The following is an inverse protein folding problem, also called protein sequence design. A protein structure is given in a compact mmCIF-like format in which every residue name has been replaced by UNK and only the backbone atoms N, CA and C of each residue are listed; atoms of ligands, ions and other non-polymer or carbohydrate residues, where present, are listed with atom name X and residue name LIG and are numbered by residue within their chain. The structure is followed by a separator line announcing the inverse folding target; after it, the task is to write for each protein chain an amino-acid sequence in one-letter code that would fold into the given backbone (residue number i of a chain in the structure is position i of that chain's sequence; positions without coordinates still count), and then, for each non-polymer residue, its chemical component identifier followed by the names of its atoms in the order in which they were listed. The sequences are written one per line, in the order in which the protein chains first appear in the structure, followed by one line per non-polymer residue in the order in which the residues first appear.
data_IF_910223577664
#
_entry.id   IF_910223577664
#
_cell.length_a   1.000
_cell.length_b   1.000
_cell.length_c   1.000
_cell.angle_alpha   90.00
_cell.angle_beta   90.00
_cell.angle_gamma   90.00
#
_symmetry.space_group_name_H-M   'P 1'
#
loop_
_entity.id
_entity.type
_entity.pdbx_description
1 polymer ?
#
# COMPACT_ATOMS: atom_id res chain seq x y z
N UNK A 1 48.20 51.52 -27.94
CA UNK A 1 47.62 50.36 -29.00
C UNK A 1 48.41 49.09 -29.18
N UNK A 2 47.23 48.11 -28.40
CA UNK A 2 47.69 46.91 -28.45
C UNK A 2 48.10 45.92 -27.19
N UNK A 3 46.76 45.32 -26.64
CA UNK A 3 47.88 43.94 -25.84
C UNK A 3 48.31 43.21 -26.70
N UNK A 4 48.84 42.03 -26.42
CA UNK A 4 48.11 40.38 -26.05
C UNK A 4 49.62 39.90 -25.41
N UNK A 5 48.92 39.02 -24.07
CA UNK A 5 49.50 38.10 -23.27
C UNK A 5 49.89 36.73 -23.98
N UNK A 6 51.09 36.28 -23.97
CA UNK A 6 51.25 34.62 -24.56
C UNK A 6 51.66 34.05 -23.35
N UNK A 7 51.43 33.35 -22.67
CA UNK A 7 51.98 32.40 -21.49
C UNK A 7 52.12 30.86 -21.82
N UNK A 8 53.62 30.40 -21.78
CA UNK A 8 53.44 28.86 -21.91
C UNK A 8 54.45 28.45 -21.13
N UNK A 9 54.04 27.32 -20.65
CA UNK A 9 54.70 26.03 -20.04
C UNK A 9 55.94 26.37 -19.05
N UNK A 10 56.20 25.43 -17.60
CA UNK A 10 56.92 24.54 -17.71
C UNK A 10 56.15 23.66 -16.36
N UNK A 11 55.58 22.22 -16.30
CA UNK A 11 56.60 20.93 -16.04
C UNK A 11 56.02 20.37 -14.94
N UNK A 12 55.43 19.22 -14.96
CA UNK A 12 55.03 18.31 -13.34
C UNK A 12 56.33 17.32 -13.56
N UNK A 13 56.59 16.27 -12.40
CA UNK A 13 55.93 14.72 -12.32
C UNK A 13 56.10 14.70 -10.58
N UNK A 14 54.92 13.59 -10.82
CA UNK A 14 54.94 12.13 -10.67
C UNK A 14 55.97 12.00 -9.18
N UNK A 15 55.31 11.53 -8.23
CA UNK A 15 54.71 10.00 -7.92
C UNK A 15 54.46 9.42 -6.50
N UNK A 16 53.45 9.08 -6.28
CA UNK A 16 53.29 7.77 -5.66
C UNK A 16 52.75 7.01 -4.50
N UNK A 17 51.63 6.69 -3.93
CA UNK A 17 50.94 6.28 -3.15
C UNK A 17 51.28 5.99 -1.41
N UNK A 18 50.05 5.96 -0.82
CA UNK A 18 49.79 5.53 0.05
C UNK A 18 48.48 5.14 0.29
N UNK A 19 47.88 3.75 0.49
CA UNK A 19 46.59 3.50 0.26
C UNK A 19 45.55 3.21 2.11
N UNK A 20 44.42 3.22 2.15
CA UNK A 20 43.86 2.30 2.88
C UNK A 20 43.05 3.03 4.41
N UNK A 21 41.98 3.80 4.27
CA UNK A 21 41.31 3.81 5.47
C UNK A 21 41.11 4.88 6.31
N UNK A 22 40.22 5.75 6.45
CA UNK A 22 39.33 5.87 7.28
C UNK A 22 37.75 6.04 7.21
N UNK A 23 36.86 5.05 7.28
CA UNK A 23 35.39 5.41 7.50
C UNK A 23 35.24 6.31 8.15
N UNK A 24 34.37 7.58 7.41
CA UNK A 24 33.58 8.68 8.26
C UNK A 24 32.77 9.12 7.74
N UNK A 25 31.49 9.51 8.43
CA UNK A 25 29.95 9.02 7.63
C UNK A 25 29.83 10.77 7.46
N UNK A 26 29.40 11.11 6.14
CA UNK A 26 29.08 12.10 5.83
C UNK A 26 26.98 12.14 5.70
N UNK A 27 26.37 12.81 5.99
CA UNK A 27 25.23 12.41 6.08
C UNK A 27 24.23 12.75 4.95
N UNK A 28 23.49 12.44 4.38
CA UNK A 28 22.34 12.86 3.14
C UNK A 28 21.56 13.58 4.10
N UNK A 29 20.80 15.09 3.72
CA UNK A 29 19.58 15.27 4.59
C UNK A 29 18.91 14.58 3.80
N UNK A 30 17.52 14.39 4.37
CA UNK A 30 16.74 13.37 4.49
C UNK A 30 15.24 14.98 4.45
N UNK A 31 15.35 15.14 3.07
CA UNK A 31 14.02 16.13 2.40
C UNK A 31 12.91 15.30 2.53
N UNK A 32 12.07 15.18 3.38
CA UNK A 32 10.67 15.52 3.84
C UNK A 32 9.55 14.61 2.92
N UNK A 33 10.42 13.27 2.12
CA UNK A 33 9.73 11.99 1.31
C UNK A 33 9.30 11.14 1.75
N UNK A 34 9.72 10.61 2.69
CA UNK A 34 10.06 9.25 3.53
C UNK A 34 8.68 8.40 3.12
N UNK A 35 8.58 7.97 2.31
CA UNK A 35 7.63 6.84 1.89
C UNK A 35 8.48 5.50 2.82
N UNK A 36 8.32 5.08 3.85
CA UNK A 36 8.36 3.53 4.48
C UNK A 36 9.01 2.71 3.46
N UNK A 37 9.92 1.98 2.77
CA UNK A 37 9.67 0.96 2.20
C UNK A 37 10.23 -0.04 3.33
N UNK A 38 8.80 -0.85 2.90
CA UNK A 38 8.29 -1.57 4.18
C UNK A 38 6.60 -1.54 4.77
N UNK A 39 6.15 -0.39 4.33
CA UNK A 39 4.77 -0.68 4.59
C UNK A 39 3.78 -2.14 3.75
N UNK A 40 2.97 -2.33 4.79
CA UNK A 40 1.71 -3.83 4.32
C UNK A 40 0.52 -2.79 4.46
N UNK A 41 -0.36 -2.90 3.42
CA UNK A 41 -2.05 -2.92 2.95
C UNK A 41 -2.55 -4.10 3.17
N UNK A 42 -3.26 -4.17 3.80
CA UNK A 42 -3.38 -5.56 4.26
C UNK A 42 -4.24 -6.33 3.27
N UNK A 43 -4.87 -5.66 2.07
CA UNK A 43 -4.98 -6.54 1.09
C UNK A 43 -4.56 -6.30 -0.25
N UNK A 44 -3.42 -5.84 -0.20
CA UNK A 44 -2.42 -6.05 -1.21
C UNK A 44 -1.07 -6.64 -1.01
N UNK A 45 -0.47 -7.91 -1.41
CA UNK A 45 0.45 -8.75 -1.07
C UNK A 45 1.67 -7.70 -0.84
N UNK A 46 2.40 -7.87 -0.05
CA UNK A 46 3.79 -7.43 0.26
C UNK A 46 4.51 -7.43 -0.87
N UNK A 47 4.63 -7.92 -1.68
CA UNK A 47 5.65 -8.31 -3.13
C UNK A 47 4.92 -7.48 -4.20
N UNK A 48 3.60 -7.52 -4.69
CA UNK A 48 3.22 -6.39 -5.50
C UNK A 48 3.14 -5.21 -4.51
N UNK A 49 3.19 -4.62 -3.35
CA UNK A 49 2.91 -3.33 -2.78
C UNK A 49 4.67 -2.77 -3.02
N UNK A 50 5.39 -3.46 -2.73
CA UNK A 50 7.46 -3.39 -3.25
C UNK A 50 6.95 -2.96 -4.97
N UNK A 51 6.43 -3.70 -5.41
CA UNK A 51 6.47 -3.14 -7.18
C UNK A 51 6.22 -1.99 -7.16
N UNK A 52 4.71 -1.57 -6.74
CA UNK A 52 4.07 -0.39 -7.08
C UNK A 52 4.77 0.70 -6.21
N UNK A 53 5.79 0.69 -5.47
CA UNK A 53 6.14 1.37 -4.62
C UNK A 53 7.24 1.70 -5.46
N UNK A 54 8.33 0.61 -6.22
CA UNK A 54 9.36 0.56 -7.05
C UNK A 54 8.91 1.73 -8.46
N UNK A 55 8.22 0.86 -8.88
CA UNK A 55 7.51 1.72 -9.69
C UNK A 55 7.41 2.83 -9.73
N UNK A 56 6.85 3.99 -8.71
CA UNK A 56 6.74 5.54 -8.61
C UNK A 56 7.52 5.44 -8.50
N UNK A 57 8.73 5.19 -7.79
CA UNK A 57 9.92 5.92 -8.24
C UNK A 57 11.01 5.91 -9.34
N UNK A 58 10.84 4.98 -9.83
CA UNK A 58 11.77 4.40 -10.78
C UNK A 58 10.88 5.35 -12.23
N UNK A 59 9.90 5.72 -12.67
CA UNK A 59 9.39 6.10 -13.97
C UNK A 59 9.51 7.35 -14.27
N UNK A 60 10.20 8.17 -13.53
CA UNK A 60 10.73 9.62 -13.78
C UNK A 60 11.97 9.22 -14.61
N UNK A 61 12.49 8.17 -14.33
CA UNK A 61 13.69 7.79 -15.84
C UNK A 61 13.25 7.62 -16.79
N UNK A 62 11.81 7.22 -17.22
CA UNK A 62 11.02 6.27 -18.48
C UNK A 62 10.64 8.07 -18.98
N UNK A 63 9.53 9.02 -18.06
CA UNK A 63 8.95 9.57 -18.37
C UNK A 63 9.24 10.47 -17.41
N UNK A 64 9.96 11.91 -17.92
CA UNK A 64 10.74 12.83 -16.78
C UNK A 64 9.99 13.68 -16.36
N UNK A 65 8.76 13.91 -17.45
CA UNK A 65 7.63 14.96 -17.47
C UNK A 65 6.61 14.81 -16.52
N UNK A 66 6.46 13.21 -16.16
CA UNK A 66 5.42 12.57 -15.34
C UNK A 66 5.67 13.00 -13.60
N UNK A 67 4.58 13.58 -13.43
CA UNK A 67 4.23 13.90 -11.91
C UNK A 67 3.50 13.22 -11.28
N UNK A 68 3.03 13.15 -9.67
CA UNK A 68 2.42 12.87 -9.00
C UNK A 68 1.80 11.82 -9.22
N UNK A 69 2.85 10.60 -9.87
CA UNK A 69 2.70 9.01 -9.86
C UNK A 69 3.21 8.73 -8.73
N UNK A 70 2.31 7.51 -8.11
CA UNK A 70 2.31 7.36 -6.56
C UNK A 70 1.96 5.64 -6.67
N UNK A 71 2.25 5.15 -5.68
CA UNK A 71 1.84 3.41 -5.43
C UNK A 71 0.35 3.26 -5.42
N UNK A 72 -0.58 4.01 -4.42
CA UNK A 72 -1.20 4.23 -4.27
C UNK A 72 -2.61 4.04 -5.69
N UNK A 73 -2.26 4.96 -6.68
CA UNK A 73 -2.96 4.98 -8.00
C UNK A 73 -2.58 3.45 -8.93
N UNK A 74 -0.57 2.95 -8.89
CA UNK A 74 -0.71 1.60 -8.87
C UNK A 74 -1.44 0.68 -8.50
N UNK A 75 -1.82 0.81 -7.29
CA UNK A 75 -2.70 -0.51 -6.54
C UNK A 75 -4.33 0.11 -6.54
N UNK A 76 -4.32 1.06 -7.07
CA UNK A 76 -6.00 1.31 -7.30
C UNK A 76 -6.25 0.84 -8.95
N UNK A 77 -5.50 0.78 -9.93
CA UNK A 77 -5.30 -0.10 -10.95
C UNK A 77 -5.75 -1.89 -10.87
N UNK A 78 -4.45 -2.20 -10.31
CA UNK A 78 -4.16 -3.64 -9.84
C UNK A 78 -5.54 -4.03 -9.17
N UNK A 79 -6.00 -3.26 -8.01
CA UNK A 79 -7.32 -4.26 -7.23
C UNK A 79 -8.66 -4.07 -8.24
N UNK A 80 -8.45 -3.49 -9.36
CA UNK A 80 -9.44 -3.56 -10.05
C UNK A 80 -9.36 -4.62 -11.30
N UNK A 81 -8.00 -4.79 -11.46
CA UNK A 81 -7.63 -5.47 -12.75
C UNK A 81 -7.54 -6.98 -12.54
N UNK A 82 -6.50 -7.24 -11.48
CA UNK A 82 -6.53 -8.54 -10.57
C UNK A 82 -6.68 -8.62 -8.84
N UNK A 83 -7.27 -8.03 -8.31
CA UNK A 83 -7.22 -8.13 -7.18
C UNK A 83 -5.90 -7.98 -6.21
N UNK A 84 -4.56 -7.12 -6.86
CA UNK A 84 -3.37 -7.27 -6.92
C UNK A 84 -2.87 -8.73 -6.35
N UNK A 85 -3.27 -9.86 -8.10
CA UNK A 85 -2.89 -11.36 -8.79
C UNK A 85 -3.22 -12.01 -6.45
N UNK A 86 -4.18 -11.68 -6.26
CA UNK A 86 -4.57 -12.13 -4.91
C UNK A 86 -4.88 -14.01 -5.83
N UNK A 87 -4.26 -14.57 -4.67
CA UNK A 87 -4.69 -16.39 -5.34
C UNK A 87 -3.51 -16.53 -6.22
N UNK A 88 -2.57 -15.82 -6.63
CA UNK A 88 -0.94 -16.42 -6.99
C UNK A 88 0.44 -16.27 -6.12
N UNK A 89 1.39 -17.10 -6.56
CA UNK A 89 2.23 -16.56 -5.91
C UNK A 89 3.12 -15.71 -6.55
N UNK A 90 3.82 -14.76 -6.25
CA UNK A 90 4.96 -13.76 -6.56
C UNK A 90 6.27 -13.88 -5.90
N UNK A 91 7.14 -14.39 -6.72
CA UNK A 91 8.29 -14.68 -6.56
C UNK A 91 9.38 -13.55 -5.83
N UNK A 92 10.57 -13.77 -5.47
CA UNK A 92 11.15 -12.25 -4.67
C UNK A 92 11.38 -11.23 -5.97
N UNK A 93 12.16 -12.03 -7.13
CA UNK A 93 12.30 -11.93 -8.63
C UNK A 93 10.88 -10.98 -9.30
N UNK A 94 9.96 -10.67 -8.90
CA UNK A 94 8.40 -10.47 -9.13
C UNK A 94 7.80 -11.38 -9.74
N UNK A 95 8.10 -12.67 -10.53
CA UNK A 95 7.48 -13.81 -11.08
C UNK A 95 6.29 -14.21 -10.76
N UNK A 96 5.36 -14.14 -11.15
CA UNK A 96 3.70 -14.13 -10.76
C UNK A 96 3.03 -15.56 -11.56
N UNK A 97 3.23 -16.47 -10.64
CA UNK A 97 2.80 -18.57 -10.95
C UNK A 97 1.01 -18.46 -10.46
N UNK A 98 0.57 -18.91 -11.00
CA UNK A 98 0.23 -19.41 -12.43
C UNK A 98 -0.16 -17.81 -13.17
N UNK A 99 0.50 -17.53 -14.42
CA UNK A 99 -0.29 -16.42 -15.16
C UNK A 99 -1.22 -16.12 -14.96
N UNK A 100 -1.61 -14.81 -15.02
CA UNK A 100 -3.11 -14.49 -14.96
C UNK A 100 -3.22 -14.14 -16.44
N UNK A 101 -4.31 -14.59 -16.62
CA UNK A 101 -4.93 -14.39 -18.13
C UNK A 101 -6.39 -13.39 -18.16
N UNK A 102 -6.74 -12.61 -18.91
CA UNK A 102 -8.14 -12.36 -19.00
C UNK A 102 -8.63 -13.29 -20.28
N UNK A 103 -10.40 -12.91 -20.16
CA UNK A 103 -11.17 -13.78 -20.93
C UNK A 103 -10.86 -13.79 -22.71
N UNK A 104 -10.74 -14.51 -23.42
CA UNK A 104 -10.74 -14.48 -24.90
C UNK A 104 -11.09 -13.51 -25.42
N UNK A 105 -10.90 -12.37 -26.11
CA UNK A 105 -11.54 -11.40 -26.50
C UNK A 105 -11.82 -11.82 -28.19
N UNK A 106 -12.69 -12.83 -28.61
CA UNK A 106 -13.50 -13.67 -29.54
C UNK A 106 -14.67 -12.94 -29.70
N UNK A 107 -15.65 -12.22 -29.08
CA UNK A 107 -17.00 -11.65 -29.50
C UNK A 107 -17.93 -12.71 -28.34
N UNK A 108 -17.65 -13.64 -27.91
CA UNK A 108 -18.84 -14.73 -27.52
C UNK A 108 -19.47 -14.35 -26.27
N UNK A 109 -19.11 -12.84 -25.81
CA UNK A 109 -19.40 -12.45 -24.65
C UNK A 109 -19.51 -13.20 -22.88
N UNK A 110 -18.50 -13.71 -23.16
CA UNK A 110 -17.72 -14.24 -22.42
C UNK A 110 -17.41 -13.22 -21.73
N UNK A 111 -17.15 -12.71 -19.73
CA UNK A 111 -17.03 -11.56 -18.89
C UNK A 111 -17.44 -10.02 -20.32
N UNK A 112 -18.25 -10.40 -20.96
CA UNK A 112 -18.73 -9.01 -21.26
C UNK A 112 -18.57 -8.93 -22.82
N UNK A 113 -17.45 -9.39 -23.35
CA UNK A 113 -16.41 -9.64 -24.71
C UNK A 113 -17.16 -9.37 -25.91
N UNK A 114 -17.96 -8.29 -26.41
CA UNK A 114 -18.92 -8.73 -27.74
C UNK A 114 -18.66 -8.34 -28.49
N UNK A 115 -16.72 -8.25 -28.61
CA UNK A 115 -16.01 -7.98 -29.94
C UNK A 115 -14.50 -8.53 -30.16
N UNK A 116 -14.49 -8.74 -31.36
CA UNK A 116 -13.51 -9.44 -31.37
C UNK A 116 -12.17 -8.51 -31.54
N UNK A 117 -11.06 -9.17 -30.90
CA UNK A 117 -9.77 -8.17 -31.02
C UNK A 117 -8.49 -9.17 -31.84
N UNK A 118 -8.28 -9.36 -32.33
CA UNK A 118 -7.36 -9.68 -32.85
C UNK A 118 -6.26 -10.20 -32.09
N UNK A 119 -5.11 -11.33 -32.13
CA UNK A 119 -4.16 -11.70 -31.81
C UNK A 119 -3.03 -10.46 -32.47
N UNK A 120 -2.29 -9.91 -31.98
CA UNK A 120 -1.49 -8.98 -32.09
C UNK A 120 0.32 -9.46 -31.46
N UNK A 121 0.67 -10.88 -31.39
CA UNK A 121 1.87 -11.17 -30.86
C UNK A 121 2.16 -12.60 -30.98
N UNK A 122 1.19 -13.07 -31.67
CA UNK A 122 1.96 -14.34 -31.98
C UNK A 122 1.59 -15.37 -30.63
N UNK A 123 0.52 -15.06 -29.91
CA UNK A 123 0.70 -15.51 -28.97
C UNK A 123 1.75 -15.86 -27.53
N UNK A 124 2.95 -14.84 -27.79
CA UNK A 124 3.91 -14.42 -26.60
C UNK A 124 3.60 -14.60 -25.64
N UNK A 125 2.81 -13.78 -24.98
CA UNK A 125 2.23 -13.53 -23.53
C UNK A 125 1.29 -14.54 -23.37
N UNK A 126 0.33 -14.60 -24.29
CA UNK A 126 -1.27 -15.08 -23.94
C UNK A 126 -1.18 -16.91 -24.16
N UNK A 127 -0.31 -16.90 -24.93
CA UNK A 127 -0.28 -18.53 -25.64
C UNK A 127 -1.13 -19.14 -26.83
N UNK A 128 -1.92 -17.70 -27.25
CA UNK A 128 -2.92 -18.25 -27.77
C UNK A 128 -3.00 -17.43 -29.23
N UNK A 129 -2.51 -17.97 -30.67
CA UNK A 129 -2.96 -17.02 -31.83
C UNK A 129 -4.26 -17.29 -32.59
N UNK A 130 -5.44 -17.45 -31.73
CA UNK A 130 -7.05 -17.55 -31.93
C UNK A 130 -7.78 -16.55 -31.57
N UNK A 131 -6.60 -14.66 -31.15
CA UNK A 131 -6.91 -13.82 -30.65
C UNK A 131 -6.17 -13.17 -29.42
N UNK A 132 -7.03 -12.40 -28.89
CA UNK A 132 -6.03 -11.38 -28.12
C UNK A 132 -6.50 -11.56 -26.40
N UNK A 133 -5.74 -11.89 -25.61
CA UNK A 133 -6.46 -11.54 -23.55
C UNK A 133 -5.30 -10.44 -23.32
N UNK A 134 -5.98 -10.15 -22.33
CA UNK A 134 -5.24 -9.27 -21.27
C UNK A 134 -4.23 -10.04 -20.24
N UNK A 135 -3.14 -9.72 -20.26
CA UNK A 135 -1.72 -10.19 -19.59
C UNK A 135 -1.68 -9.92 -18.30
N UNK A 136 -0.82 -10.73 -17.25
CA UNK A 136 -0.47 -10.10 -16.02
C UNK A 136 -1.72 -9.37 -14.87
N UNK A 137 -0.68 -8.79 -13.91
CA UNK A 137 -1.42 -8.20 -12.76
C UNK A 137 -2.36 -6.82 -13.35
N UNK A 138 -2.10 -6.54 -14.26
CA UNK A 138 -2.17 -5.26 -14.88
C UNK A 138 -3.39 -5.16 -15.92
N UNK A 139 -3.38 -6.26 -16.74
CA UNK A 139 -4.29 -6.96 -17.50
C UNK A 139 -4.03 -5.70 -18.83
N UNK A 140 -2.80 -6.40 -19.13
CA UNK A 140 -2.13 -5.44 -20.39
C UNK A 140 -2.90 -6.12 -21.80
N UNK A 141 -3.21 -5.60 -22.65
CA UNK A 141 -3.42 -5.70 -24.14
C UNK A 141 -1.92 -6.39 -24.34
N UNK A 142 -1.57 -7.51 -25.03
CA UNK A 142 0.00 -7.55 -25.67
C UNK A 142 0.14 -5.97 -26.57
N UNK A 143 -0.40 -5.60 -27.27
CA UNK A 143 -0.23 -4.44 -28.00
C UNK A 143 -0.13 -3.27 -27.29
N UNK A 144 -0.70 -3.27 -26.37
CA UNK A 144 -0.52 -2.08 -25.69
C UNK A 144 1.08 -2.20 -24.32
N UNK A 145 1.03 -3.15 -24.15
CA UNK A 145 2.50 -3.87 -23.35
C UNK A 145 3.31 -3.51 -24.55
N UNK A 146 3.46 -4.04 -25.65
CA UNK A 146 4.87 -3.67 -26.61
C UNK A 146 5.35 -2.09 -26.61
N UNK A 147 4.34 -1.12 -26.34
CA UNK A 147 4.45 0.21 -26.40
C UNK A 147 5.48 0.74 -25.26
N UNK A 148 4.69 0.07 -23.94
CA UNK A 148 4.74 0.62 -22.14
C UNK A 148 5.90 -0.51 -21.74
N UNK A 149 5.97 -1.70 -22.29
CA UNK A 149 6.70 -2.44 -21.22
C UNK A 149 8.27 -2.31 -21.00
N UNK A 150 8.98 -2.14 -19.73
CA UNK A 150 9.87 -2.07 -19.67
C UNK A 150 10.76 -2.90 -18.30
N UNK A 151 12.14 -3.26 -18.53
CA UNK A 151 12.49 -4.09 -17.76
C UNK A 151 12.97 -3.20 -16.32
N UNK A 152 12.28 -3.48 -15.03
CA UNK A 152 12.55 -2.51 -13.88
C UNK A 152 13.21 -3.84 -12.88
N UNK A 153 13.41 -4.92 -13.33
CA UNK A 153 13.86 -6.08 -12.44
C UNK A 153 15.71 -6.13 -12.69
N UNK A 154 16.07 -5.65 -14.07
CA UNK A 154 17.40 -5.53 -14.40
C UNK A 154 17.78 -7.14 -14.51
N UNK A 155 16.89 -7.76 -15.13
CA UNK A 155 16.97 -9.08 -15.69
C UNK A 155 17.04 -9.58 -17.49
N UNK A 156 17.19 -8.31 -17.95
CA UNK A 156 17.35 -8.09 -19.23
C UNK A 156 15.94 -8.39 -20.03
N UNK A 157 14.60 -8.75 -19.54
CA UNK A 157 13.55 -8.79 -20.02
C UNK A 157 12.01 -8.12 -19.62
N UNK A 158 11.81 -7.73 -20.09
CA UNK A 158 10.52 -6.88 -19.84
C UNK A 158 9.39 -8.04 -19.95
N UNK A 159 9.10 -8.38 -18.84
CA UNK A 159 7.70 -9.63 -18.60
C UNK A 159 6.45 -9.14 -17.96
N UNK A 160 5.24 -8.97 -18.86
CA UNK A 160 3.92 -8.17 -18.35
C UNK A 160 2.93 -9.13 -17.19
N UNK A 161 3.74 -10.78 -16.92
CA UNK A 161 4.01 -11.52 -16.13
C UNK A 161 4.79 -11.22 -14.68
N UNK A 162 5.39 -10.18 -14.90
CA UNK A 162 6.33 -9.95 -13.22
C UNK A 162 5.63 -8.71 -13.06
N UNK A 163 5.80 -9.02 -11.57
CA UNK A 163 5.24 -7.85 -10.88
C UNK A 163 5.91 -6.62 -10.96
N UNK A 164 7.22 -6.41 -11.08
CA UNK A 164 7.51 -5.05 -11.30
C UNK A 164 6.91 -4.29 -12.75
N UNK A 165 7.95 -5.05 -13.90
CA UNK A 165 7.73 -4.89 -14.88
C UNK A 165 6.55 -4.43 -15.77
N UNK A 166 5.26 -5.23 -15.09
CA UNK A 166 4.19 -4.59 -15.04
C UNK A 166 3.03 -3.55 -14.62
N UNK A 167 4.13 -3.10 -12.87
CA UNK A 167 3.97 -1.80 -12.44
C UNK A 167 4.44 -1.12 -13.01
N UNK A 168 5.97 -1.31 -13.60
CA UNK A 168 6.52 0.32 -14.26
C UNK A 168 5.62 0.66 -15.68
N UNK A 169 5.52 -0.65 -16.50
CA UNK A 169 4.85 -0.54 -17.80
C UNK A 169 3.41 0.26 -17.37
N UNK A 170 2.90 -0.14 -16.67
CA UNK A 170 1.47 0.54 -15.64
C UNK A 170 1.92 2.26 -15.43
N UNK A 171 2.77 2.60 -14.84
CA UNK A 171 3.58 3.26 -14.42
C UNK A 171 3.72 4.48 -15.86
N UNK A 172 4.01 4.01 -16.73
CA UNK A 172 4.54 4.44 -18.07
C UNK A 172 3.19 4.87 -18.97
N UNK A 173 2.61 4.01 -18.78
CA UNK A 173 1.29 3.88 -19.68
C UNK A 173 0.43 5.06 -18.59
N UNK A 174 0.20 4.99 -17.60
CA UNK A 174 -0.79 6.47 -16.72
C UNK A 174 -0.17 7.76 -17.21
N UNK A 175 1.03 7.78 -17.21
CA UNK A 175 2.12 9.10 -17.52
C UNK A 175 2.09 9.46 -18.77
N UNK A 176 1.80 8.35 -19.38
CA UNK A 176 2.04 9.07 -21.41
C UNK A 176 2.86 9.94 -21.17
N UNK A 177 2.31 11.07 -22.56
CA UNK A 177 3.20 12.31 -22.47
C UNK A 177 3.86 13.28 -21.25
N UNK A 178 3.71 12.72 -20.41
CA UNK A 178 4.38 13.43 -18.84
C UNK A 178 3.05 14.05 -18.41
N UNK A 179 1.80 13.52 -18.01
CA UNK A 179 1.04 14.08 -17.32
C UNK A 179 1.12 14.44 -16.23
N UNK A 180 1.02 15.13 -15.35
CA UNK A 180 0.77 15.66 -13.78
C UNK A 180 -0.63 14.54 -13.32
N UNK A 181 -0.26 13.61 -12.46
CA UNK A 181 -1.09 12.84 -11.65
C UNK A 181 -2.09 13.07 -10.41
N UNK A 182 -0.98 13.96 -10.22
CA UNK A 182 -1.66 15.00 -9.02
C UNK A 182 -2.81 15.92 -8.89
N UNK A 183 -3.27 16.49 -10.43
CA UNK A 183 -4.51 16.98 -11.18
C UNK A 183 -5.73 16.08 -10.99
N UNK A 184 -7.05 15.88 -10.53
CA UNK A 184 -7.97 15.65 -10.71
C UNK A 184 -7.77 14.99 -12.43
N UNK A 185 -8.33 16.27 -12.64
CA UNK A 185 -9.02 16.05 -14.54
C UNK A 185 -7.57 15.00 -15.18
N UNK A 186 -6.16 14.90 -15.20
CA UNK A 186 -4.99 14.33 -15.68
C UNK A 186 -5.44 13.23 -15.18
N UNK A 187 -4.97 12.78 -13.75
CA UNK A 187 -5.82 11.00 -13.11
C UNK A 187 -7.39 10.48 -13.79
N UNK A 188 -7.86 11.43 -13.60
CA UNK A 188 -9.24 11.07 -14.61
C UNK A 188 -9.41 10.61 -15.86
N UNK A 189 -8.33 11.70 -16.94
CA UNK A 189 -8.01 11.41 -18.34
C UNK A 189 -7.03 9.67 -18.25
N UNK A 190 -5.90 10.06 -17.50
CA UNK A 190 -5.27 8.78 -17.39
C UNK A 190 -5.71 7.07 -17.23
N UNK A 191 -6.71 7.34 -16.55
CA UNK A 191 -7.42 6.03 -15.88
C UNK A 191 -8.77 6.00 -16.62
N UNK A 192 -9.30 6.15 -17.92
CA UNK A 192 -9.73 6.61 -18.59
C UNK A 192 -9.31 5.99 -19.98
N UNK A 193 -8.36 6.42 -20.12
CA UNK A 193 -7.23 5.85 -21.07
C UNK A 193 -7.02 4.36 -21.10
N UNK A 194 -6.69 3.85 -19.77
CA UNK A 194 -6.30 2.68 -19.77
C UNK A 194 -7.35 2.00 -19.51
N UNK A 195 -8.86 1.78 -19.66
CA UNK A 195 -10.22 1.76 -20.13
C UNK A 195 -11.28 2.83 -20.05
N UNK A 196 -11.97 2.60 -21.05
CA UNK A 196 -13.05 3.88 -21.97
C UNK A 196 -14.62 3.88 -20.90
N UNK A 197 -14.28 3.27 -19.87
CA UNK A 197 -15.49 3.47 -18.96
C UNK A 197 -15.46 4.45 -17.91
N UNK A 198 -16.16 5.10 -17.66
CA UNK A 198 -16.73 6.21 -16.82
C UNK A 198 -16.85 5.29 -15.46
N UNK A 199 -17.29 4.23 -15.27
CA UNK A 199 -17.57 3.16 -13.89
C UNK A 199 -16.31 2.71 -13.41
N UNK A 200 -15.76 2.28 -14.25
CA UNK A 200 -14.16 1.83 -14.16
C UNK A 200 -13.77 3.00 -13.77
N UNK A 201 -13.80 4.24 -14.33
CA UNK A 201 -12.44 5.43 -13.56
C UNK A 201 -12.96 5.83 -12.11
N UNK A 202 -14.16 5.69 -12.06
CA UNK A 202 -15.49 5.73 -10.52
C UNK A 202 -14.49 4.79 -9.88
N UNK A 203 -14.45 3.47 -9.82
CA UNK A 203 -14.08 2.17 -9.22
C UNK A 203 -12.52 2.64 -8.96
N UNK A 204 -11.75 2.72 -9.89
CA UNK A 204 -10.26 3.14 -9.45
C UNK A 204 -10.25 3.94 -8.73
N UNK A 205 -10.48 4.90 -8.92
CA UNK A 205 -10.13 6.09 -7.94
C UNK A 205 -10.90 6.12 -6.48
N UNK A 206 -11.83 5.08 -5.93
CA UNK A 206 -12.40 4.63 -4.98
C UNK A 206 -11.72 4.18 -4.23
N UNK A 207 -10.92 2.98 -5.07
CA UNK A 207 -9.33 2.67 -4.42
C UNK A 207 -8.31 3.47 -3.98
N UNK A 208 -8.00 4.32 -5.15
CA UNK A 208 -6.89 5.20 -5.30
C UNK A 208 -6.69 5.76 -3.50
N UNK A 209 -8.20 6.83 -3.79
CA UNK A 209 -8.73 7.63 -2.52
C UNK A 209 -8.57 6.73 -1.05
N UNK A 210 -8.81 5.04 -0.75
CA UNK A 210 -8.55 4.41 0.21
C UNK A 210 -7.49 3.80 0.19
N UNK A 211 -6.58 3.51 -1.20
CA UNK A 211 -4.99 3.44 -0.72
C UNK A 211 -3.94 4.57 -0.17
N UNK A 212 -4.33 5.72 -0.81
CA UNK A 212 -4.05 6.91 -0.69
C UNK A 212 -4.20 7.50 0.51
N UNK A 213 -5.22 7.19 1.30
CA UNK A 213 -5.69 7.64 2.97
C UNK A 213 -4.59 6.31 4.08
N UNK A 214 -4.09 4.86 3.56
CA UNK A 214 -3.94 4.17 3.86
C UNK A 214 -1.90 4.59 4.25
N UNK A 215 -2.15 5.24 3.13
CA UNK A 215 -0.54 5.93 2.67
C UNK A 215 0.11 6.95 3.42
N UNK A 216 -0.63 7.52 4.11
CA UNK A 216 -0.56 8.46 5.09
C UNK A 216 0.03 8.72 5.81
N UNK A 217 1.36 8.25 6.50
CA UNK A 217 1.76 8.11 7.11
C UNK A 217 1.37 9.05 8.55
N UNK A 218 1.24 8.57 9.62
CA UNK A 218 0.05 9.40 10.43
C UNK A 218 1.45 10.76 10.68
N UNK A 219 0.99 11.89 10.91
CA UNK A 219 1.73 13.00 11.47
C UNK A 219 2.06 13.08 12.61
N UNK A 220 3.07 12.28 13.19
CA UNK A 220 2.96 12.12 14.51
C UNK A 220 4.17 13.21 15.20
N UNK A 221 4.49 14.52 14.35
CA UNK A 221 5.61 15.26 14.60
C UNK A 221 5.31 16.12 15.81
N UNK A 222 3.70 15.93 16.57
CA UNK A 222 3.18 17.27 17.40
C UNK A 222 2.72 16.27 18.31
N UNK A 223 3.17 14.99 17.88
CA UNK A 223 2.35 13.91 18.90
C UNK A 223 3.44 13.53 20.37
N UNK A 224 3.29 13.58 21.76
CA UNK A 224 4.79 13.45 22.46
C UNK A 224 4.10 12.42 23.73
N UNK A 225 5.15 12.22 24.70
CA UNK A 225 4.86 11.63 25.77
C UNK A 225 3.97 10.14 25.68
N UNK A 226 3.40 9.62 25.95
CA UNK A 226 2.93 8.08 26.49
C UNK A 226 1.82 8.21 24.85
N UNK A 227 1.07 9.25 24.64
CA UNK A 227 0.32 9.03 23.40
C UNK A 227 1.18 8.53 22.33
N UNK A 228 2.91 9.34 21.60
CA UNK A 228 3.53 8.95 21.07
C UNK A 228 3.57 7.18 21.17
N UNK A 229 4.27 7.28 22.60
CA UNK A 229 4.33 5.43 23.00
C UNK A 229 3.36 4.29 22.26
N UNK A 230 2.12 4.85 22.44
CA UNK A 230 0.96 4.33 22.46
C UNK A 230 1.20 3.65 20.88
N UNK A 231 1.00 5.07 20.00
CA UNK A 231 0.98 4.91 18.77
C UNK A 231 2.05 3.86 17.60
N UNK A 232 3.46 4.78 18.39
CA UNK A 232 4.39 3.67 17.27
C UNK A 232 4.59 2.36 17.95
N UNK A 233 4.28 2.24 19.36
CA UNK A 233 4.52 0.83 19.23
C UNK A 233 3.08 -0.09 18.46
N UNK A 234 1.97 0.16 18.63
CA UNK A 234 0.83 0.02 17.70
C UNK A 234 1.34 -0.58 16.11
N UNK A 235 2.21 1.00 15.48
CA UNK A 235 2.68 0.90 14.10
C UNK A 235 3.37 -0.04 13.95
N UNK A 236 4.63 -0.38 14.87
CA UNK A 236 5.34 -1.53 14.42
C UNK A 236 5.31 -2.42 13.97
N UNK A 237 3.94 -2.76 14.66
CA UNK A 237 3.27 -4.06 15.01
C UNK A 237 2.68 -4.31 12.81
N UNK A 238 2.55 -3.89 12.55
CA UNK A 238 2.09 -3.49 11.15
C UNK A 238 2.27 -4.44 10.24
N UNK A 239 1.43 -5.03 9.72
CA UNK A 239 1.85 -6.27 8.49
C UNK A 239 1.33 -7.65 10.04
N UNK A 240 1.58 -7.81 10.92
CA UNK A 240 1.57 -8.81 12.10
C UNK A 240 -0.15 -9.89 11.83
N UNK A 241 0.20 -10.80 11.65
CA UNK A 241 -1.11 -11.74 11.52
C UNK A 241 -2.16 -11.19 12.61
N UNK A 242 -4.00 -10.93 12.25
CA UNK A 242 -4.64 -11.42 12.87
C UNK A 242 -4.94 -12.26 13.49
N UNK A 243 -4.69 -12.99 14.91
CA UNK A 243 -5.08 -14.09 15.47
C UNK A 243 -6.12 -14.06 16.11
N UNK A 244 -7.30 -15.00 16.36
CA UNK A 244 -8.12 -14.64 17.29
C UNK A 244 -8.04 -14.82 18.37
N UNK A 245 -8.05 -14.22 19.60
CA UNK A 245 -7.85 -14.20 21.07
C UNK A 245 -6.62 -14.03 20.91
N UNK A 246 -5.77 -13.38 19.99
CA UNK A 246 -4.24 -13.36 20.27
C UNK A 246 -3.24 -12.31 20.51
N UNK A 247 -2.56 -12.21 21.09
CA UNK A 247 -2.31 -10.89 21.52
C UNK A 247 -2.00 -10.58 23.04
N UNK A 248 -1.23 -9.98 23.86
CA UNK A 248 -0.89 -9.62 25.19
C UNK A 248 -0.60 -8.27 25.36
N UNK A 249 -0.22 -7.68 26.49
CA UNK A 249 0.84 -6.64 27.01
C UNK A 249 2.37 -7.04 26.41
N UNK A 250 2.74 -8.38 26.45
CA UNK A 250 3.85 -8.61 26.33
C UNK A 250 4.22 -8.85 24.74
N UNK A 251 3.66 -8.71 23.65
CA UNK A 251 3.51 -8.47 22.27
C UNK A 251 2.39 -9.49 21.27
N UNK A 252 2.79 -10.02 20.29
CA UNK A 252 1.99 -11.14 19.36
C UNK A 252 1.81 -12.86 20.19
N UNK A 253 0.80 -13.25 20.26
CA UNK A 253 0.84 -14.76 20.78
C UNK A 253 -0.28 -15.46 19.62
N UNK A 254 -0.55 -16.71 20.00
CA UNK A 254 -0.96 -17.12 19.66
C UNK A 254 -2.52 -17.66 19.62
N UNK A 255 -3.29 -17.64 19.60
CA UNK A 255 -4.91 -17.26 19.65
C UNK A 255 -5.80 -18.27 19.73
N UNK A 256 -6.79 -18.34 19.98
CA UNK A 256 -7.55 -19.70 20.19
C UNK A 256 -8.71 -19.94 18.84
N UNK A 257 -9.33 -21.15 18.93
CA UNK A 257 -10.97 -21.53 18.00
C UNK A 257 -12.08 -20.96 18.71
N UNK A 258 -13.02 -20.45 18.07
CA UNK A 258 -12.97 -19.79 16.85
C UNK A 258 -13.77 -18.85 16.82
N UNK A 259 -13.24 -17.80 15.70
CA UNK A 259 -14.00 -16.14 15.34
C UNK A 259 -15.58 -16.83 15.46
N UNK A 260 -16.41 -16.12 15.50
CA UNK A 260 -17.54 -15.57 14.89
C UNK A 260 -18.61 -16.04 13.47
N UNK A 261 -16.67 -16.37 12.71
CA UNK A 261 -17.07 -16.67 11.49
C UNK A 261 -16.53 -17.97 11.31
N UNK A 262 -15.51 -18.84 12.46
CA UNK A 262 -15.42 -20.06 12.16
C UNK A 262 -13.99 -20.17 11.83
N UNK A 263 -13.07 -18.96 12.16
CA UNK A 263 -11.75 -19.16 11.42
C UNK A 263 -10.87 -19.62 12.93
N UNK A 264 -9.99 -20.04 12.55
CA UNK A 264 -9.32 -19.92 13.69
C UNK A 264 -7.84 -19.51 14.11
N UNK A 265 -7.53 -18.72 15.18
CA UNK A 265 -6.33 -18.17 15.87
C UNK A 265 -5.82 -18.96 16.20
N UNK A 266 -5.83 -20.40 16.58
CA UNK A 266 -4.77 -21.62 17.45
C UNK A 266 -3.24 -21.51 16.74
N UNK A 267 -3.15 -21.45 15.74
CA UNK A 267 -1.96 -21.57 15.06
C UNK A 267 -1.29 -20.40 14.29
N UNK A 268 -1.73 -19.19 14.53
CA UNK A 268 -1.17 -17.56 13.89
C UNK A 268 -0.59 -17.35 15.45
N UNK A 269 1.02 -16.91 15.00
CA UNK A 269 1.16 -15.97 16.01
C UNK A 269 0.85 -14.50 15.67
N UNK A 270 0.09 -13.92 16.14
CA UNK A 270 -0.59 -12.69 15.82
C UNK A 270 -1.39 -11.94 16.95
N UNK A 271 -2.26 -10.84 16.35
CA UNK A 271 -2.96 -10.07 17.23
C UNK A 271 -4.41 -10.51 16.98
N UNK A 272 -5.58 -9.95 18.13
CA UNK A 272 -6.66 -9.44 17.15
C UNK A 272 -7.16 -8.23 17.58
N UNK A 273 -8.13 -7.80 17.39
CA UNK A 273 -8.09 -5.85 17.88
C UNK A 273 -7.62 -5.43 19.03
N UNK A 274 -8.68 -6.13 20.30
CA UNK A 274 -8.17 -5.59 21.70
C UNK A 274 -6.94 -6.40 22.34
N UNK A 275 -6.21 -7.31 22.08
CA UNK A 275 -5.37 -7.37 21.70
C UNK A 275 -3.78 -6.87 21.79
N UNK A 276 -4.32 -6.16 20.41
CA UNK A 276 -3.47 -5.10 20.19
C UNK A 276 -3.03 -4.03 20.77
N UNK A 277 -4.44 -3.30 21.14
CA UNK A 277 -4.33 -2.19 21.73
C UNK A 277 -4.13 -2.81 23.37
N UNK A 278 -4.62 -4.08 23.51
CA UNK A 278 -3.37 -3.65 25.26
C UNK A 278 -2.16 -3.99 25.14
N UNK A 279 -1.28 -5.23 23.98
CA UNK A 279 -0.44 -4.36 23.85
C UNK A 279 0.29 -2.94 23.64
N UNK A 280 -0.46 -2.44 23.12
CA UNK A 280 0.22 -0.81 22.68
C UNK A 280 0.06 -0.20 23.90
N UNK A 281 -0.74 -0.04 24.58
CA UNK A 281 -1.31 0.78 25.68
C UNK A 281 -0.18 0.22 26.71
N UNK A 282 0.01 -1.32 26.94
CA UNK A 282 0.86 -1.72 27.89
C UNK A 282 2.42 -0.51 27.52
N UNK A 283 3.01 -0.79 26.60
CA UNK A 283 4.11 -0.28 26.37
C UNK A 283 3.77 1.50 27.11
N UNK A 284 3.07 2.08 27.16
CA UNK A 284 2.87 3.36 28.06
C UNK A 284 2.36 3.02 29.86
N UNK A 285 2.78 2.02 29.91
CA UNK A 285 2.15 1.43 31.43
C UNK A 285 0.53 1.15 31.54
N UNK A 286 0.38 1.55 30.44
CA UNK A 286 -1.68 0.94 30.78
C UNK A 286 -1.83 0.11 30.58
N UNK A 287 -2.84 -0.43 31.65
CA UNK A 287 -3.36 -1.64 31.33
C UNK A 287 -4.76 -1.82 31.29
N UNK A 288 -4.93 -2.23 29.91
CA UNK A 288 -6.12 -2.46 29.53
C UNK A 288 -7.26 -3.55 29.98
N UNK A 289 -8.40 -3.67 30.04
CA UNK A 289 -9.26 -4.96 29.49
C UNK A 289 -9.08 -5.99 28.55
N UNK A 290 -9.20 -7.19 28.37
CA UNK A 290 -8.88 -7.67 27.27
C UNK A 290 -9.82 -7.58 26.04
N UNK A 291 -11.24 -7.50 26.44
CA UNK A 291 -12.29 -7.27 25.14
C UNK A 291 -12.27 -5.40 25.11
N UNK A 292 -12.86 -5.80 23.48
CA UNK A 292 -13.19 -4.62 23.16
C UNK A 292 -14.09 -3.55 23.77
N UNK A 293 -15.40 -4.34 24.11
CA UNK A 293 -16.56 -3.41 24.88
C UNK A 293 -16.25 -3.23 26.04
N UNK A 294 -15.41 -4.09 26.44
CA UNK A 294 -14.52 -3.67 28.35
C UNK A 294 -13.73 -2.50 28.21
N UNK A 295 -13.21 -2.28 27.22
CA UNK A 295 -12.07 -0.94 26.62
C UNK A 295 -12.71 0.26 26.37
N UNK A 296 -14.29 -0.18 25.88
CA UNK A 296 -14.99 1.72 25.91
C UNK A 296 -15.22 2.05 27.47
N UNK A 297 -15.12 1.20 28.50
CA UNK A 297 -15.73 1.30 29.63
C UNK A 297 -14.68 2.18 29.98
N UNK A 298 -13.76 2.28 29.38
CA UNK A 298 -12.05 2.84 30.43
C UNK A 298 -11.78 3.77 29.63
N UNK A 299 -11.53 5.24 30.55
CA UNK A 299 -11.02 6.61 30.06
C UNK A 299 -11.89 7.46 30.20
N UNK A 300 -12.18 8.18 29.76
CA UNK A 300 -13.31 9.33 29.00
C UNK A 300 -13.75 8.74 27.74
N UNK A 301 -15.35 8.62 27.76
CA UNK A 301 -16.12 8.22 26.43
C UNK A 301 -16.14 9.35 25.58
N UNK A 302 -16.00 8.90 24.40
CA UNK A 302 -15.97 10.27 23.46
C UNK A 302 -17.49 9.33 22.69
N UNK A 303 -18.81 10.34 22.61
CA UNK A 303 -19.71 9.48 22.49
C UNK A 303 -19.61 9.41 20.57
N UNK A 304 -20.51 8.56 20.16
CA UNK A 304 -20.18 8.56 18.30
C UNK A 304 -20.96 9.91 17.54
N UNK A 305 -21.93 10.65 18.37
CA UNK A 305 -22.59 12.19 18.06
C UNK A 305 -21.28 12.79 17.82
N UNK A 306 -20.54 12.89 18.75
CA UNK A 306 -19.16 14.56 18.40
C UNK A 306 -18.44 13.78 16.91
N UNK A 307 -18.40 12.79 16.36
CA UNK A 307 -18.24 12.19 15.21
C UNK A 307 -16.68 12.06 15.45
N UNK A 308 -16.25 12.30 14.51
CA UNK A 308 -14.51 11.47 14.13
C UNK A 308 -13.90 12.43 15.02
N UNK A 309 -14.35 14.18 13.94
CA UNK A 309 -13.05 15.41 14.27
C UNK A 309 -12.92 15.18 15.97
N UNK A 310 -13.70 14.90 16.72
CA UNK A 310 -13.73 14.81 18.43
C UNK A 310 -12.28 13.72 18.84
N UNK A 311 -12.13 13.04 17.85
CA UNK A 311 -11.01 12.11 17.98
C UNK A 311 -9.30 12.83 18.20
N UNK A 312 -8.54 12.62 18.96
CA UNK A 312 -7.12 12.78 19.28
C UNK A 312 -6.47 11.65 18.89
N UNK A 313 -5.20 11.84 18.45
CA UNK A 313 -4.40 10.57 17.98
C UNK A 313 -4.37 9.72 19.81
N UNK A 314 -4.08 8.71 19.79
CA UNK A 314 -4.26 7.80 20.83
C UNK A 314 -5.58 7.90 21.54
N UNK A 315 -6.32 8.17 20.85
CA UNK A 315 -8.00 7.75 21.64
C UNK A 315 -8.73 6.22 20.87
N UNK A 316 -8.90 5.37 21.75
CA UNK A 316 -9.84 4.14 21.37
C UNK A 316 -10.63 4.52 20.29
N UNK A 317 -11.15 4.24 18.75
CA UNK A 317 -11.93 4.00 18.10
C UNK A 317 -12.92 2.69 18.30
N UNK A 318 -14.26 2.66 18.52
CA UNK A 318 -14.90 1.31 18.32
C UNK A 318 -15.96 1.83 17.44
N UNK A 319 -16.44 -0.05 17.26
CA UNK A 319 -17.02 -0.05 16.20
C UNK A 319 -18.09 -1.29 16.88
N UNK A 320 -19.83 -1.27 16.74
CA UNK A 320 -20.68 -1.82 17.78
C UNK A 320 -21.59 -2.16 16.92
N UNK A 321 -22.50 -3.70 16.70
CA UNK A 321 -23.53 -3.86 16.29
C UNK A 321 -24.96 -3.13 16.57
N UNK A 322 -24.53 -2.60 17.47
CA UNK A 322 -26.14 -1.50 17.85
C UNK A 322 -25.60 -0.30 18.57
N UNK A 323 -25.18 0.90 18.00
CA UNK A 323 -24.10 2.29 18.25
C UNK A 323 -25.60 3.00 19.41
N UNK A 324 -24.40 2.85 20.60
CA UNK A 324 -24.88 3.59 21.39
C UNK A 324 -24.73 3.29 22.56
N UNK A 325 -24.81 0.98 22.69
CA UNK A 325 -24.90 -0.24 23.18
C UNK A 325 -23.09 -0.47 23.26
N UNK A 326 -22.44 -0.27 23.88
CA UNK A 326 -21.36 -0.45 24.67
C UNK A 326 -20.86 -1.66 24.48
N UNK A 327 -21.98 -2.44 25.27
CA UNK A 327 -21.97 -3.77 25.30
C UNK A 327 -21.65 -4.74 23.72
N UNK A 328 -22.33 -4.37 22.76
CA UNK A 328 -21.95 -4.55 21.35
C UNK A 328 -20.87 -4.38 20.46
N UNK A 329 -20.58 -3.65 21.42
CA UNK A 329 -18.53 -3.80 20.41
C UNK A 329 -18.16 -4.59 19.73
N UNK A 330 -18.40 -5.07 18.93
CA UNK A 330 -17.45 -5.94 17.90
C UNK A 330 -16.02 -6.06 17.24
N UNK A 331 -15.40 -4.22 17.26
CA UNK A 331 -14.33 -4.10 16.66
C UNK A 331 -13.80 -2.82 17.98
N UNK A 332 -12.63 -2.89 18.31
CA UNK A 332 -11.35 -1.89 18.23
C UNK A 332 -9.86 -1.14 17.26
N UNK A 333 -10.19 -0.01 17.50
CA UNK A 333 -8.51 0.12 16.95
C UNK A 333 -8.39 1.42 17.71
N UNK A 334 -6.79 1.97 17.23
CA UNK A 334 -6.20 3.24 17.73
C UNK A 334 -6.15 4.00 16.74
N UNK A 335 -6.79 5.20 17.21
CA UNK A 335 -6.72 6.99 16.01
C UNK A 335 -5.32 7.34 16.16
N UNK A 336 -4.91 7.28 15.37
CA UNK A 336 -3.42 7.56 14.84
C UNK A 336 -3.44 9.21 14.14
N UNK A 337 -4.48 10.08 13.79
CA UNK A 337 -4.85 11.26 13.30
C UNK A 337 -5.26 11.04 11.60
N UNK A 338 -5.58 12.58 11.52
CA UNK A 338 -6.01 12.45 10.04
C UNK A 338 -7.30 11.72 9.70
N UNK A 339 -7.85 10.99 10.32
CA UNK A 339 -9.36 10.15 9.73
C UNK A 339 -8.94 8.44 10.07
N UNK A 340 -7.63 8.38 10.57
CA UNK A 340 -7.35 7.17 10.36
C UNK A 340 -7.00 6.01 11.76
N UNK A 341 -6.88 4.83 12.13
CA UNK A 341 -6.52 4.09 12.76
C UNK A 341 -5.99 3.05 12.49
N UNK A 342 -4.99 2.44 13.51
CA UNK A 342 -3.93 1.41 13.61
C UNK A 342 -4.96 0.16 13.79
N UNK A 343 -5.42 -0.88 13.36
CA UNK A 343 -6.23 -1.89 14.01
C UNK A 343 -5.43 -4.13 13.61
N UNK A 344 -6.44 -4.48 14.07
CA UNK A 344 -6.11 -5.62 13.77
C UNK A 344 -7.42 -5.88 13.28
N UNK A 345 -8.03 -6.14 12.15
CA UNK A 345 -9.34 -6.01 12.27
C UNK A 345 -10.58 -7.12 11.79
N UNK A 346 -9.69 -8.32 11.34
CA UNK A 346 -10.88 -9.93 10.98
C UNK A 346 -9.68 -11.04 10.73
N UNK A 347 -9.66 -11.75 10.54
CA UNK A 347 -9.63 -13.01 10.20
C UNK A 347 -9.08 -12.70 8.82
N UNK A 348 -7.97 -13.53 8.27
CA UNK A 348 -7.40 -13.27 7.26
C UNK A 348 -6.47 -11.68 6.82
N UNK A 349 -6.57 -11.36 7.56
CA UNK A 349 -5.70 -9.90 7.55
C UNK A 349 -4.81 -9.84 8.20
N UNK A 350 -4.20 -8.36 8.21
CA UNK A 350 -2.61 -8.27 8.92
C UNK A 350 -3.26 -6.75 9.67
N UNK A 351 -2.28 -6.51 10.98
CA UNK A 351 -2.43 -5.35 11.81
C UNK A 351 -2.15 -4.32 10.31
N UNK A 352 -2.97 -2.93 10.23
CA UNK A 352 -2.74 -2.01 9.53
C UNK A 352 -3.33 -0.94 9.52
N UNK A 353 -2.99 0.54 8.98
CA UNK A 353 -4.14 1.40 8.98
C UNK A 353 -5.19 1.21 8.19
N UNK A 354 -5.83 1.47 8.56
CA UNK A 354 -7.56 1.51 8.40
C UNK A 354 -8.38 3.10 8.24
N UNK A 355 -9.03 4.20 7.20
CA UNK A 355 -9.68 5.09 7.57
C UNK A 355 -10.79 4.35 8.97
N UNK A 356 -11.29 5.79 9.53
CA UNK A 356 -12.26 5.40 10.57
C UNK A 356 -13.53 5.16 10.06
N UNK A 357 -13.72 5.45 8.78
CA UNK A 357 -15.30 4.59 8.07
C UNK A 357 -15.09 3.62 7.24
N UNK A 358 -13.88 2.91 7.21
CA UNK A 358 -13.71 2.14 6.71
C UNK A 358 -14.80 0.61 6.94
N UNK A 359 -15.14 0.75 8.42
CA UNK A 359 -16.46 0.21 8.87
C UNK A 359 -17.45 0.32 9.01
N UNK A 360 -18.78 -0.08 9.20
CA UNK A 360 -19.82 0.20 9.61
C UNK A 360 -20.37 0.04 11.03
N UNK A 361 -20.83 0.93 11.56
CA UNK A 361 -21.35 1.27 13.24
C UNK A 361 -20.44 1.46 14.05
N UNK A 362 -19.74 2.75 13.59
CA UNK A 362 -18.83 3.42 14.18
C UNK A 362 -19.79 3.86 15.56
N UNK A 363 -19.20 3.45 16.41
CA UNK A 363 -19.52 3.48 18.22
C UNK A 363 -19.04 4.85 18.92
N UNK A 364 -18.04 5.76 18.30
CA UNK A 364 -17.49 6.78 18.93
C UNK A 364 -16.03 6.20 19.68
N UNK A 365 -15.24 6.88 20.50
CA UNK A 365 -14.09 6.37 20.92
C UNK A 365 -14.34 6.47 22.39
N UNK A 366 -13.04 6.28 23.06
CA UNK A 366 -12.51 6.76 24.55
C UNK A 366 -11.35 7.24 24.50
N UNK A 367 -10.72 8.29 25.14
CA UNK A 367 -9.85 8.98 25.27
C UNK A 367 -9.14 8.63 27.07
N UNK A 368 -7.74 7.84 26.76
CA UNK A 368 -7.17 7.26 28.39
C UNK A 368 -6.25 8.79 28.60
N UNK A 369 -5.65 9.19 27.73
CA UNK A 369 -4.32 10.45 27.54
C UNK A 369 -4.50 11.69 27.12
#
# INVERSE_FOLDING_TARGET
MLLLFGAVCCVAPIATSAGAYVVLATGARDDGGGIAVGGRVADIPPRMLAAYQNAARQVGKHVPKCRGMSWPILAGIAKVESNHAIGRSVAGNGDIRPRIYGVLLNGSGAGGNTTVFPDTDGGRWDGTASGERAVGPFQFLPSTWDGVGKDAGSDGTADPHNADDAALGAAVYLCGNGRDLAKESQLRAAIFQYNRSTAYVANVRGWIDQYTAAAKTPALDNVTGDVRTVIEAALAQRGVPYSWGGGTAKGPSTGICCSPSGKSGARIRGFDCSGLTTYAYAKAGIRLPRTAAAQAGVGQRIPAGAGTRALKPGDLVFYAYAPGRDSTIYHVGIYVGSGQMINAARPGTVVRLDPVDAMSGYAGGARLL
#
